data_IF_550696671234
#
_entry.id   IF_550696671234
#
_cell.length_a   1.000
_cell.length_b   1.000
_cell.length_c   1.000
_cell.angle_alpha   90.00
_cell.angle_beta   90.00
_cell.angle_gamma   90.00
#
_symmetry.space_group_name_H-M   'P 1'
#
loop_
_entity.id
_entity.type
_entity.pdbx_description
1 polymer ?
#
# COMPACT_ATOMS: atom_id res chain seq x y z
N UNK A 1 15.12 26.77 -10.50
CA UNK A 1 15.58 26.14 -8.87
C UNK A 1 16.09 25.20 -8.84
N UNK A 2 16.97 24.76 -8.79
CA UNK A 2 17.79 23.48 -9.21
C UNK A 2 17.30 22.32 -8.76
N UNK A 3 18.17 21.21 -10.13
CA UNK A 3 17.33 20.21 -9.96
C UNK A 3 18.28 19.42 -9.03
N UNK A 4 18.52 18.68 -7.94
CA UNK A 4 19.06 17.61 -7.25
C UNK A 4 19.86 16.59 -8.12
N UNK A 5 20.37 16.83 -8.85
CA UNK A 5 21.38 15.10 -9.63
C UNK A 5 21.33 14.34 -8.98
N UNK A 6 20.72 13.46 -8.96
CA UNK A 6 21.00 12.13 -8.08
C UNK A 6 22.17 11.18 -9.01
N UNK A 7 23.55 11.33 -8.24
CA UNK A 7 24.68 10.86 -9.13
C UNK A 7 24.67 9.43 -8.03
N UNK A 8 24.92 8.22 -8.25
CA UNK A 8 25.11 7.67 -7.79
C UNK A 8 26.72 7.54 -7.49
N UNK A 9 26.91 7.48 -5.91
CA UNK A 9 28.17 7.36 -5.50
C UNK A 9 28.49 5.92 -4.89
N UNK A 10 30.07 5.32 -5.81
CA UNK A 10 30.74 4.67 -5.51
C UNK A 10 31.12 3.99 -4.44
N UNK A 11 31.22 2.62 -3.69
CA UNK A 11 31.84 2.53 -2.22
C UNK A 11 32.01 1.13 -2.41
N UNK A 12 33.26 0.77 -2.50
CA UNK A 12 33.61 -1.16 -2.16
C UNK A 12 33.29 -0.96 -0.76
N UNK A 13 33.24 -2.18 -0.26
CA UNK A 13 33.67 -2.92 0.18
C UNK A 13 32.94 -4.76 1.04
N UNK A 14 33.96 -5.34 0.56
CA UNK A 14 33.70 -6.97 0.82
C UNK A 14 33.55 -6.98 2.40
N UNK A 15 32.91 -8.01 2.44
CA UNK A 15 32.28 -9.23 3.60
C UNK A 15 32.40 -10.59 3.71
N UNK A 16 33.29 -11.08 4.72
CA UNK A 16 32.76 -12.58 4.71
C UNK A 16 31.83 -13.55 4.92
N UNK A 17 31.26 -14.01 4.09
CA UNK A 17 30.04 -15.01 4.68
C UNK A 17 30.64 -15.90 5.19
N UNK A 18 30.29 -16.60 6.79
CA UNK A 18 29.92 -17.82 7.53
C UNK A 18 28.74 -17.94 7.96
N UNK A 19 28.12 -19.30 6.88
CA UNK A 19 26.59 -19.89 7.36
C UNK A 19 26.87 -20.52 8.79
N UNK A 20 25.55 -20.34 9.84
CA UNK A 20 25.00 -21.83 10.31
C UNK A 20 23.98 -21.69 10.34
N UNK A 21 23.31 -22.76 9.88
CA UNK A 21 22.17 -23.39 9.96
C UNK A 21 21.77 -23.92 11.06
N UNK A 22 20.84 -23.58 11.70
CA UNK A 22 20.13 -24.76 13.11
C UNK A 22 18.78 -24.28 12.91
N UNK A 23 17.78 -25.69 13.28
CA UNK A 23 16.46 -25.22 12.66
C UNK A 23 15.70 -25.85 13.94
N UNK A 24 15.45 -25.52 14.64
CA UNK A 24 14.29 -25.65 16.06
C UNK A 24 13.05 -25.44 15.35
N UNK A 25 12.36 -26.32 15.57
CA UNK A 25 10.50 -26.59 15.34
C UNK A 25 9.98 -25.44 15.71
N UNK A 26 9.04 -24.89 14.89
CA UNK A 26 7.98 -23.75 15.89
C UNK A 26 6.62 -24.09 15.91
N UNK A 27 6.49 -24.00 17.10
CA UNK A 27 5.05 -23.74 17.96
C UNK A 27 4.11 -22.85 17.91
N UNK A 28 3.31 -22.80 16.51
CA UNK A 28 2.42 -21.68 16.13
C UNK A 28 1.28 -21.61 17.19
N UNK A 29 0.96 -20.75 18.34
CA UNK A 29 -0.35 -20.42 19.35
C UNK A 29 -0.64 -19.56 18.93
N UNK A 30 -1.64 -19.65 18.49
CA UNK A 30 -2.81 -18.52 18.21
C UNK A 30 -3.31 -18.16 19.14
N UNK A 31 -2.81 -16.92 19.97
CA UNK A 31 -3.59 -15.96 20.75
C UNK A 31 -4.81 -14.84 19.83
N UNK A 32 -5.73 -15.41 20.63
CA UNK A 32 -6.79 -14.43 20.20
C UNK A 32 -6.45 -13.25 20.91
N UNK A 33 -5.90 -11.67 20.38
CA UNK A 33 -6.19 -10.87 21.28
C UNK A 33 -7.67 -9.73 21.24
N UNK A 34 -8.16 -9.77 22.09
CA UNK A 34 -9.37 -8.92 22.16
C UNK A 34 -9.41 -7.77 22.56
N UNK A 35 -9.05 -6.74 21.78
CA UNK A 35 -8.52 -5.52 21.24
C UNK A 35 -10.44 -4.83 22.06
N UNK A 36 -10.23 -4.05 22.15
CA UNK A 36 -11.40 -2.93 22.81
C UNK A 36 -12.75 -3.72 23.07
N UNK A 37 -12.45 -4.68 24.00
CA UNK A 37 -13.81 -4.82 24.60
C UNK A 37 -14.18 -3.53 25.66
N UNK A 38 -16.02 -3.15 24.98
CA UNK A 38 -15.95 -1.90 26.14
C UNK A 38 -16.21 -1.94 26.85
N UNK A 39 -15.44 -1.45 28.28
CA UNK A 39 -15.53 -1.23 29.52
C UNK A 39 -16.27 0.06 29.44
N UNK A 40 -17.69 -0.14 29.66
CA UNK A 40 -18.22 1.29 30.24
C UNK A 40 -17.88 1.27 31.75
N UNK A 41 -17.48 2.39 31.86
CA UNK A 41 -16.60 2.83 33.42
C UNK A 41 -16.72 4.40 32.96
N UNK A 42 -17.74 5.09 33.64
CA UNK A 42 -17.61 6.93 34.01
C UNK A 42 -16.15 7.33 34.60
N UNK A 43 -15.38 7.88 34.55
CA UNK A 43 -14.81 8.70 35.75
C UNK A 43 -14.02 10.00 35.01
N UNK A 44 -14.71 11.01 35.25
CA UNK A 44 -14.07 12.06 35.58
C UNK A 44 -12.38 13.21 34.73
N UNK A 45 -12.83 13.96 33.78
CA UNK A 45 -12.36 15.34 33.58
C UNK A 45 -11.53 15.55 34.22
N UNK A 46 -10.00 15.83 33.50
CA UNK A 46 -9.23 17.59 33.97
C UNK A 46 -8.60 18.14 33.00
N UNK A 47 -9.44 19.24 33.00
CA UNK A 47 -9.03 20.55 32.11
C UNK A 47 -7.41 21.00 32.27
N UNK A 48 -6.70 21.12 30.81
CA UNK A 48 -6.42 22.36 30.82
C UNK A 48 -5.99 22.92 29.75
N UNK A 49 -6.68 24.59 30.48
CA UNK A 49 -6.77 25.68 29.53
C UNK A 49 -5.27 26.44 29.00
N UNK A 50 -5.06 26.56 27.63
CA UNK A 50 -3.76 27.67 27.53
C UNK A 50 -4.06 28.68 26.63
N UNK A 51 -4.42 29.46 27.01
CA UNK A 51 -4.86 30.53 26.05
C UNK A 51 -3.74 31.44 25.39
N UNK A 52 -3.84 31.88 24.07
CA UNK A 52 -3.17 32.44 23.50
C UNK A 52 -3.84 34.03 22.18
N UNK A 53 -3.36 35.19 22.33
CA UNK A 53 -4.27 36.04 22.09
C UNK A 53 -3.62 36.81 20.61
N UNK A 54 -4.98 37.55 20.40
CA UNK A 54 -5.09 38.11 18.81
C UNK A 54 -3.18 39.02 18.88
N UNK A 55 -3.23 39.94 17.86
CA UNK A 55 -3.56 39.90 16.22
C UNK A 55 -2.58 40.47 15.49
N UNK A 56 -2.96 41.17 14.80
CA UNK A 56 -3.15 41.03 13.02
C UNK A 56 -1.95 41.61 11.97
N UNK A 57 -2.34 41.21 10.82
CA UNK A 57 -1.94 42.18 9.88
C UNK A 57 -2.42 42.04 8.38
N UNK A 58 -2.71 42.97 7.92
CA UNK A 58 -3.55 42.59 6.63
C UNK A 58 -2.59 43.40 5.57
N UNK A 59 -2.93 42.49 4.29
CA UNK A 59 -2.74 43.21 2.93
C UNK A 59 -3.26 42.54 1.88
N UNK A 60 -4.18 43.70 0.98
CA UNK A 60 -5.00 43.38 -0.29
C UNK A 60 -4.41 43.29 -2.10
N UNK A 61 -4.56 43.05 -2.39
CA UNK A 61 -4.75 43.23 -4.11
C UNK A 61 -3.44 42.11 -4.84
N UNK A 62 -3.71 41.59 -6.24
CA UNK A 62 -4.67 42.10 -6.89
C UNK A 62 -5.51 41.08 -8.19
N UNK A 63 -6.69 41.00 -8.83
CA UNK A 63 -6.75 40.06 -9.75
C UNK A 63 -6.64 40.62 -10.89
N UNK A 64 -6.01 39.62 -12.22
CA UNK A 64 -5.64 39.91 -13.47
C UNK A 64 -6.20 38.37 -14.05
N UNK A 65 -7.52 38.78 -15.10
CA UNK A 65 -7.84 38.31 -16.26
C UNK A 65 -6.62 37.98 -17.09
N UNK A 66 -6.69 37.11 -18.63
CA UNK A 66 -7.38 37.15 -19.72
C UNK A 66 -6.82 36.16 -20.54
N UNK A 67 -7.70 35.79 -21.38
CA UNK A 67 -7.30 35.16 -22.51
C UNK A 67 -6.79 33.51 -23.29
N UNK A 68 -7.66 32.69 -23.19
CA UNK A 68 -7.55 32.20 -24.26
C UNK A 68 -6.68 31.63 -25.18
N UNK A 69 -5.84 30.86 -25.83
CA UNK A 69 -5.69 30.63 -27.24
C UNK A 69 -6.26 29.25 -27.71
N UNK A 70 -7.18 29.39 -28.73
CA UNK A 70 -7.25 27.81 -29.42
C UNK A 70 -6.27 27.28 -30.62
N UNK A 71 -6.18 25.88 -30.55
CA UNK A 71 -5.72 25.46 -32.02
C UNK A 71 -6.13 24.12 -32.07
N UNK A 72 -6.49 23.67 -33.52
CA UNK A 72 -7.54 22.81 -34.19
C UNK A 72 -6.32 21.30 -34.35
N UNK A 73 -7.36 20.16 -34.73
CA UNK A 73 -6.85 19.18 -35.62
C UNK A 73 -5.71 18.67 -35.95
N UNK A 74 -5.52 17.59 -35.77
CA UNK A 74 -5.20 16.76 -37.03
C UNK A 74 -5.88 15.22 -36.36
N UNK A 75 -6.86 14.65 -37.19
CA UNK A 75 -7.23 13.33 -37.45
C UNK A 75 -6.58 12.43 -38.22
N UNK A 76 -6.31 11.33 -37.93
CA UNK A 76 -5.43 10.10 -38.61
C UNK A 76 -6.15 9.22 -38.73
N UNK A 77 -6.93 8.87 -39.35
CA UNK A 77 -8.24 7.43 -39.88
C UNK A 77 -6.57 6.44 -39.98
N UNK A 78 -6.49 4.91 -39.54
CA UNK A 78 -5.83 4.30 -39.80
C UNK A 78 -7.03 2.98 -40.25
N UNK A 79 -7.20 2.41 -41.09
CA UNK A 79 -7.88 1.21 -41.82
C UNK A 79 -7.88 -0.27 -40.94
N UNK A 80 -8.75 -1.24 -40.38
CA UNK A 80 -8.71 -2.13 -40.69
C UNK A 80 -7.45 -3.37 -41.07
N UNK A 81 -7.55 -4.58 -40.36
CA UNK A 81 -7.20 -5.89 -40.68
C UNK A 81 -7.77 -6.49 -39.90
N UNK A 82 -9.00 -7.50 -39.99
CA UNK A 82 -9.66 -8.44 -39.39
C UNK A 82 -9.24 -9.65 -39.72
N UNK A 83 -8.81 -10.32 -38.94
CA UNK A 83 -8.04 -11.98 -38.92
C UNK A 83 -8.82 -12.88 -38.39
N UNK A 84 -9.40 -13.42 -38.76
CA UNK A 84 -10.73 -14.40 -38.18
C UNK A 84 -9.93 -15.79 -38.01
N UNK A 85 -9.97 -16.66 -36.91
CA UNK A 85 -9.09 -17.59 -37.06
C UNK A 85 -10.39 -18.26 -36.00
N UNK A 86 -10.88 -19.62 -35.73
CA UNK A 86 -11.85 -20.47 -36.21
C UNK A 86 -11.06 -21.53 -35.61
N UNK A 87 -11.33 -21.90 -33.85
CA UNK A 87 -11.39 -23.52 -33.77
C UNK A 87 -12.33 -24.21 -32.86
N UNK A 88 -13.09 -24.72 -33.11
CA UNK A 88 -13.00 -26.15 -31.77
C UNK A 88 -13.42 -25.64 -30.66
N UNK A 89 -14.69 -25.70 -30.19
CA UNK A 89 -15.44 -25.97 -28.84
C UNK A 89 -15.39 -27.66 -28.96
N UNK A 90 -14.81 -27.88 -27.46
CA UNK A 90 -15.19 -29.28 -27.02
C UNK A 90 -16.08 -29.68 -26.14
N UNK A 91 -17.10 -30.12 -25.81
CA UNK A 91 -18.13 -29.47 -24.72
C UNK A 91 -17.31 -31.07 -23.45
N UNK A 92 -18.27 -30.55 -22.29
CA UNK A 92 -17.86 -30.38 -21.07
C UNK A 92 -18.30 -32.28 -20.79
N UNK A 93 -17.48 -32.89 -20.10
CA UNK A 93 -17.93 -34.30 -20.15
C UNK A 93 -18.94 -34.28 -18.15
N UNK A 94 -20.04 -34.91 -18.18
CA UNK A 94 -20.37 -34.62 -16.82
C UNK A 94 -19.70 -35.87 -15.89
N UNK A 95 -19.30 -35.45 -14.86
CA UNK A 95 -19.23 -36.54 -13.56
C UNK A 95 -20.02 -36.67 -12.43
N UNK A 96 -21.34 -37.07 -12.47
CA UNK A 96 -21.81 -37.02 -11.25
C UNK A 96 -21.65 -38.20 -10.06
N UNK A 97 -21.14 -37.51 -8.97
CA UNK A 97 -20.99 -38.34 -7.84
C UNK A 97 -21.40 -37.62 -6.58
N UNK A 98 -22.19 -38.43 -5.28
CA UNK A 98 -22.61 -38.44 -4.21
C UNK A 98 -22.38 -37.04 -3.48
N UNK A 99 -23.51 -36.60 -3.00
CA UNK A 99 -24.09 -36.07 -2.15
C UNK A 99 -23.49 -36.54 -0.61
N UNK A 100 -22.86 -35.98 0.60
CA UNK A 100 -22.95 -36.30 1.58
C UNK A 100 -23.12 -35.30 2.50
N UNK A 101 -24.41 -36.00 3.28
CA UNK A 101 -25.17 -34.81 4.06
C UNK A 101 -23.90 -35.36 5.78
N UNK A 102 -23.50 -34.11 6.26
CA UNK A 102 -22.79 -34.18 6.96
C UNK A 102 -23.96 -33.30 7.93
N UNK A 103 -24.27 -33.43 9.31
CA UNK A 103 -25.29 -32.78 10.16
C UNK A 103 -24.81 -31.55 10.81
N UNK A 104 -25.59 -30.20 10.64
CA UNK A 104 -25.20 -28.77 11.24
C UNK A 104 -25.21 -28.91 12.23
N UNK A 105 -24.16 -28.98 13.05
CA UNK A 105 -23.58 -28.52 14.07
C UNK A 105 -24.13 -26.73 14.84
N UNK A 106 -24.98 -26.84 15.63
CA UNK A 106 -25.51 -25.21 15.73
C UNK A 106 -24.43 -24.46 16.48
N UNK A 107 -23.48 -23.83 15.20
CA UNK A 107 -22.93 -22.82 16.08
C UNK A 107 -23.68 -21.47 16.56
N UNK A 108 -23.07 -21.24 18.17
CA UNK A 108 -23.84 -20.11 18.64
C UNK A 108 -23.37 -19.22 18.09
N UNK A 109 -24.39 -18.15 18.07
CA UNK A 109 -24.04 -16.80 17.18
C UNK A 109 -23.18 -15.70 18.28
N UNK A 110 -22.45 -15.73 18.17
CA UNK A 110 -21.67 -14.49 19.42
C UNK A 110 -20.97 -13.34 18.21
N UNK A 111 -20.78 -12.34 17.86
CA UNK A 111 -19.93 -11.04 16.86
C UNK A 111 -20.80 -11.66 15.43
N UNK A 112 -21.50 -10.82 14.94
CA UNK A 112 -21.56 -10.87 13.27
C UNK A 112 -20.53 -10.17 13.45
N UNK A 113 -19.25 -10.71 12.65
CA UNK A 113 -17.74 -9.83 12.15
C UNK A 113 -18.27 -8.65 11.73
N UNK A 114 -17.76 -7.70 11.91
CA UNK A 114 -17.83 -6.38 10.95
C UNK A 114 -17.31 -6.61 9.60
N UNK A 115 -17.52 -6.36 8.52
CA UNK A 115 -17.49 -5.99 7.20
C UNK A 115 -15.80 -5.16 7.20
N UNK A 116 -14.67 -6.06 7.26
CA UNK A 116 -13.57 -5.29 6.95
C UNK A 116 -13.02 -3.89 6.55
N UNK A 117 -13.77 -3.32 5.64
CA UNK A 117 -13.93 -1.80 5.64
C UNK A 117 -15.02 -0.84 6.04
N UNK A 118 -15.45 -1.55 7.62
CA UNK A 118 -16.29 -0.52 8.41
C UNK A 118 -15.20 -0.10 9.46
N UNK A 119 -15.31 1.12 10.00
CA UNK A 119 -14.82 1.79 11.03
C UNK A 119 -15.59 1.69 12.34
N UNK A 120 -14.79 1.88 13.32
CA UNK A 120 -15.49 1.86 14.85
C UNK A 120 -15.92 3.37 14.96
N UNK A 121 -17.53 3.26 15.45
CA UNK A 121 -18.12 5.10 15.62
C UNK A 121 -17.38 5.83 16.35
N UNK A 122 -17.03 5.44 17.68
CA UNK A 122 -16.12 6.44 18.25
C UNK A 122 -14.70 7.26 17.92
N UNK A 123 -14.60 6.81 16.62
CA UNK A 123 -13.33 6.71 16.34
C UNK A 123 -11.78 6.22 16.98
N UNK A 124 -12.03 5.51 17.75
CA UNK A 124 -11.34 4.62 18.38
C UNK A 124 -10.75 3.54 17.82
N UNK A 125 -8.88 3.43 16.87
CA UNK A 125 -8.58 2.60 16.72
C UNK A 125 -7.79 1.37 17.08
N UNK A 126 -7.70 0.52 17.15
CA UNK A 126 -6.81 -0.46 17.78
C UNK A 126 -5.18 -0.28 16.79
N UNK A 127 -4.60 -0.67 18.34
CA UNK A 127 -2.83 -0.36 18.02
C UNK A 127 -1.98 -1.56 18.58
N UNK A 128 -2.84 -2.99 18.94
CA UNK A 128 -2.04 -3.87 18.90
C UNK A 128 -1.38 -3.97 18.24
N UNK A 129 -0.35 -5.21 18.67
CA UNK A 129 0.78 -5.65 17.49
C UNK A 129 1.25 -4.68 16.83
N UNK A 130 1.23 -3.13 16.60
CA UNK A 130 2.29 -2.33 16.84
C UNK A 130 3.39 -2.11 17.43
N UNK A 131 4.48 -1.68 17.33
CA UNK A 131 5.80 -1.06 18.39
C UNK A 131 5.31 0.59 18.51
N UNK A 132 6.78 0.52 19.41
CA UNK A 132 6.67 2.05 19.23
C UNK A 132 6.93 2.93 17.96
N UNK A 133 5.76 3.93 18.28
CA UNK A 133 6.08 5.47 17.15
C UNK A 133 7.53 5.60 17.53
N UNK A 134 7.91 6.05 16.09
CA UNK A 134 8.85 7.07 16.23
C UNK A 134 8.62 8.43 15.88
N UNK A 135 9.39 9.48 16.13
CA UNK A 135 9.17 10.68 16.09
C UNK A 135 9.18 10.97 14.48
N UNK A 136 8.57 11.88 14.26
CA UNK A 136 8.31 12.30 12.55
C UNK A 136 9.81 13.48 12.74
N UNK A 137 10.42 13.78 11.78
CA UNK A 137 11.58 14.51 10.83
C UNK A 137 10.86 15.72 10.04
N UNK A 138 10.36 16.91 10.59
CA UNK A 138 9.97 17.53 9.82
C UNK A 138 11.62 17.94 8.88
N UNK A 139 11.46 18.90 7.58
CA UNK A 139 12.50 19.19 6.99
C UNK A 139 11.76 20.42 6.08
N UNK A 140 12.29 21.23 5.58
CA UNK A 140 11.96 22.13 4.34
C UNK A 140 11.95 21.50 3.96
N UNK A 141 12.02 19.79 2.97
CA UNK A 141 11.43 19.65 1.63
C UNK A 141 10.58 18.15 2.14
N UNK A 142 9.55 18.45 1.55
CA UNK A 142 8.32 17.50 2.00
C UNK A 142 9.09 16.01 1.24
N UNK A 143 10.37 15.45 0.74
CA UNK A 143 10.55 14.32 0.13
C UNK A 143 11.53 13.92 1.49
N UNK A 144 12.01 14.78 2.02
CA UNK A 144 12.79 14.17 3.55
C UNK A 144 11.94 13.83 4.54
N UNK A 145 10.79 14.17 4.37
CA UNK A 145 9.67 14.13 5.58
C UNK A 145 10.08 12.14 5.84
N UNK A 146 9.93 11.39 7.08
CA UNK A 146 10.26 10.48 7.52
C UNK A 146 9.24 9.83 8.42
N UNK A 147 7.89 10.66 8.97
CA UNK A 147 7.10 9.88 9.46
C UNK A 147 7.99 8.95 10.50
N UNK A 148 6.71 8.01 10.79
CA UNK A 148 6.21 7.18 11.94
C UNK A 148 7.24 5.82 11.29
N UNK A 149 8.48 5.06 11.29
CA UNK A 149 9.17 4.12 10.89
C UNK A 149 8.70 2.74 11.78
N UNK A 150 8.40 2.74 12.89
CA UNK A 150 8.21 1.68 13.79
C UNK A 150 9.47 1.61 15.09
N UNK A 151 8.81 1.18 16.09
CA UNK A 151 10.48 1.17 17.20
C UNK A 151 9.96 0.03 18.21
N UNK A 152 10.37 -1.44 17.31
CA UNK A 152 11.92 -1.58 16.60
C UNK A 152 11.18 -1.20 15.35
N UNK A 153 12.06 -1.02 14.11
CA UNK A 153 11.99 -0.49 12.68
C UNK A 153 10.80 -1.60 12.07
N UNK A 154 9.87 -1.00 11.02
CA UNK A 154 8.99 -1.49 11.14
C UNK A 154 7.53 -2.30 10.91
N UNK A 155 7.70 -2.16 13.09
CA UNK A 155 6.62 -2.22 13.70
C UNK A 155 5.74 -1.40 13.89
N UNK A 156 5.74 -0.74 12.74
CA UNK A 156 4.05 0.49 12.29
C UNK A 156 3.58 -0.36 11.33
N UNK A 157 4.00 -1.71 10.87
CA UNK A 157 3.33 -1.90 9.49
C UNK A 157 3.31 -3.58 10.32
N UNK A 158 1.82 -4.25 10.01
CA UNK A 158 1.55 -5.59 10.72
C UNK A 158 1.08 -6.19 9.65
N UNK A 159 0.63 -7.47 9.41
CA UNK A 159 -0.59 -7.97 8.93
C UNK A 159 -1.62 -8.42 9.91
N UNK A 160 -2.48 -8.93 9.48
CA UNK A 160 -3.88 -8.92 10.57
C UNK A 160 -4.91 -9.82 9.84
N UNK A 161 -5.71 -10.01 10.78
CA UNK A 161 -6.47 -11.25 10.65
C UNK A 161 -7.67 -10.16 10.10
N UNK A 162 -8.62 -10.68 8.77
CA UNK A 162 -9.90 -10.08 8.24
C UNK A 162 -10.58 -9.46 9.36
N UNK A 163 -11.05 -10.06 10.31
CA UNK A 163 -12.21 -10.28 11.32
C UNK A 163 -11.30 -8.78 12.23
N UNK A 164 -10.03 -9.00 12.55
CA UNK A 164 -9.36 -7.76 13.40
C UNK A 164 -9.32 -6.22 12.17
N UNK A 165 -9.15 -7.17 11.02
CA UNK A 165 -9.23 -5.17 10.16
C UNK A 165 -9.83 -4.18 10.31
N UNK A 166 -10.65 -4.27 10.30
CA UNK A 166 -11.97 -3.61 10.68
C UNK A 166 -11.73 -2.40 11.73
N UNK A 167 -11.07 -2.78 12.98
CA UNK A 167 -10.59 -2.56 13.85
C UNK A 167 -9.21 -1.52 14.22
N UNK A 168 -8.49 -1.26 12.87
CA UNK A 168 -7.11 -0.49 12.50
C UNK A 168 -7.88 0.61 11.15
N UNK A 169 -6.71 2.08 11.56
CA UNK A 169 -6.95 2.93 11.14
C UNK A 169 -6.94 3.07 9.86
N UNK A 170 -5.85 2.97 9.45
CA UNK A 170 -5.14 2.45 7.96
C UNK A 170 -4.77 0.83 7.55
N UNK A 171 -5.94 0.32 6.66
CA UNK A 171 -5.70 -1.08 6.46
C UNK A 171 -5.74 -0.75 4.45
N UNK A 172 -5.13 -1.63 4.32
CA UNK A 172 -4.70 -2.47 2.87
C UNK A 172 -5.11 -3.50 2.88
N UNK A 173 -5.88 -4.26 1.71
CA UNK A 173 -6.74 -5.88 1.56
C UNK A 173 -5.77 -5.97 0.27
N UNK A 174 -4.89 -7.01 -0.01
CA UNK A 174 -4.10 -7.60 -0.78
C UNK A 174 -4.72 -8.74 -1.17
N UNK A 175 -4.88 -8.66 -2.73
CA UNK A 175 -5.62 -9.64 -3.65
C UNK A 175 -4.62 -10.41 -4.71
N UNK A 176 -4.57 -11.69 -3.99
CA UNK A 176 -3.47 -12.30 -5.30
C UNK A 176 -3.97 -12.32 -6.49
N UNK A 177 -3.05 -12.87 -7.31
CA UNK A 177 -3.59 -13.70 -8.55
C UNK A 177 -4.62 -14.74 -8.81
N UNK A 178 -5.48 -15.39 -9.74
CA UNK A 178 -6.15 -16.36 -10.19
C UNK A 178 -5.43 -17.35 -10.48
N UNK A 179 -3.99 -17.17 -11.01
CA UNK A 179 -3.52 -18.75 -11.54
C UNK A 179 -2.63 -18.47 -10.83
N UNK A 180 -1.42 -18.32 -9.98
CA UNK A 180 -0.56 -18.32 -9.23
C UNK A 180 -0.03 -17.30 -8.36
N UNK A 181 0.83 -18.10 -7.15
CA UNK A 181 0.54 -17.77 -5.91
C UNK A 181 1.70 -15.83 -5.94
N UNK A 182 1.26 -15.41 -5.02
CA UNK A 182 2.11 -13.82 -5.55
C UNK A 182 3.18 -13.58 -3.92
N UNK A 183 4.45 -13.32 -3.87
CA UNK A 183 5.37 -12.67 -3.07
C UNK A 183 4.73 -11.35 -2.67
N UNK A 184 4.65 -10.58 -1.62
CA UNK A 184 4.39 -9.28 -1.21
C UNK A 184 5.16 -9.07 -0.36
N UNK A 185 6.13 -7.81 -0.59
CA UNK A 185 6.63 -7.30 0.66
C UNK A 185 6.48 -5.85 0.93
N UNK A 186 6.35 -5.58 1.97
CA UNK A 186 6.23 -3.88 2.26
C UNK A 186 7.21 -3.51 3.19
N UNK A 187 7.15 -2.28 3.38
CA UNK A 187 8.46 -1.79 3.98
C UNK A 187 8.38 -0.37 3.93
N UNK A 188 8.82 0.47 5.01
CA UNK A 188 8.85 2.00 5.05
C UNK A 188 9.93 2.67 4.62
N UNK A 189 9.59 3.92 3.39
CA UNK A 189 10.65 5.07 2.84
C UNK A 189 11.95 4.82 3.06
N UNK A 190 11.97 5.11 4.72
CA UNK A 190 12.83 5.20 5.13
C UNK A 190 13.76 3.78 5.93
N UNK A 191 14.80 3.17 5.56
CA UNK A 191 15.08 2.10 6.10
C UNK A 191 15.36 1.87 7.45
N UNK A 192 16.28 0.73 8.19
CA UNK A 192 16.70 1.06 9.57
C UNK A 192 18.37 1.96 9.64
N UNK A 193 18.53 1.89 8.70
CA UNK A 193 19.65 2.99 8.53
C UNK A 193 19.50 4.42 8.76
N UNK A 194 18.37 4.68 8.45
CA UNK A 194 17.57 6.06 8.61
C UNK A 194 17.91 6.75 7.34
N UNK A 195 18.11 5.79 6.48
CA UNK A 195 17.80 7.00 5.36
C UNK A 195 16.86 6.74 4.38
N UNK A 196 16.70 7.20 2.75
CA UNK A 196 16.01 6.81 2.04
C UNK A 196 16.15 5.40 1.60
N UNK A 197 16.12 4.61 1.98
CA UNK A 197 16.75 2.99 1.59
C UNK A 197 15.80 1.91 2.11
N UNK A 198 14.51 1.92 2.14
CA UNK A 198 13.74 0.93 2.52
C UNK A 198 13.76 -0.16 1.54
N UNK A 199 13.32 0.02 0.36
CA UNK A 199 13.02 -0.83 -0.70
C UNK A 199 14.74 -2.25 -0.92
N UNK A 200 16.06 -1.10 -0.39
CA UNK A 200 17.18 -2.05 -0.12
C UNK A 200 16.85 -3.58 0.57
N UNK A 201 15.97 -4.77 -0.03
CA UNK A 201 16.17 -6.00 0.38
C UNK A 201 15.31 -5.92 2.03
N UNK A 202 15.03 -4.61 2.73
CA UNK A 202 14.34 -4.35 3.64
C UNK A 202 12.96 -4.27 3.48
N UNK A 203 12.37 -5.53 4.59
CA UNK A 203 10.49 -5.61 4.67
C UNK A 203 10.28 -5.77 6.13
N UNK A 204 9.21 -4.59 6.17
CA UNK A 204 8.23 -4.98 7.81
C UNK A 204 7.41 -5.57 7.75
N UNK A 205 7.20 -6.25 6.62
CA UNK A 205 6.29 -7.23 6.88
C UNK A 205 6.28 -7.86 5.45
N UNK A 206 6.49 -9.31 5.06
CA UNK A 206 6.44 -10.15 4.24
C UNK A 206 5.64 -11.38 3.83
N UNK A 207 4.90 -11.55 3.34
CA UNK A 207 4.08 -12.47 3.04
C UNK A 207 3.40 -12.93 1.18
N UNK A 208 3.37 -14.51 1.57
CA UNK A 208 2.82 -14.96 0.22
C UNK A 208 1.24 -14.97 0.28
N UNK A 209 0.30 -14.66 -0.79
CA UNK A 209 -0.65 -14.95 -1.12
C UNK A 209 -0.57 -15.64 -2.30
N UNK A 210 -1.78 -16.76 -1.74
CA UNK A 210 -2.03 -18.41 -2.55
C UNK A 210 -3.34 -17.57 -3.48
N UNK A 211 -3.20 -19.04 -4.04
CA UNK A 211 -4.35 -18.56 -5.39
C UNK A 211 -6.18 -18.39 -4.75
N UNK A 212 -6.26 -17.21 -5.21
CA UNK A 212 -7.87 -16.59 -4.60
C UNK A 212 -7.83 -16.14 -3.16
N UNK A 213 -6.43 -16.26 -2.55
CA UNK A 213 -6.46 -15.55 -0.94
C UNK A 213 -6.41 -14.38 -1.03
N UNK A 214 -6.94 -13.68 -0.21
CA UNK A 214 -6.82 -12.19 0.29
C UNK A 214 -6.06 -11.91 1.98
N UNK A 215 -5.28 -11.24 1.84
CA UNK A 215 -4.44 -10.84 2.74
C UNK A 215 -4.41 -9.57 3.54
N UNK A 216 -4.63 -8.74 4.85
CA UNK A 216 -5.00 -7.41 5.18
C UNK A 216 -3.55 -7.08 6.33
N UNK A 217 -3.20 -5.82 5.71
CA UNK A 217 -2.21 -5.01 5.98
C UNK A 217 -2.70 -3.95 6.79
N UNK A 218 -2.18 -3.60 8.37
CA UNK A 218 -2.73 -2.54 9.19
C UNK A 218 -1.58 -1.89 9.22
N UNK A 219 -1.85 -0.66 9.44
CA UNK A 219 -0.62 0.90 8.57
C UNK A 219 -1.10 1.19 10.47
N UNK A 220 0.14 1.45 10.88
CA UNK A 220 -0.09 2.90 12.19
C UNK A 220 -0.03 3.99 11.85
N UNK A 221 -0.43 5.08 12.32
CA UNK A 221 -0.15 6.43 12.22
C UNK A 221 1.18 7.24 11.28
N UNK A 222 0.84 8.26 10.89
CA UNK A 222 2.23 8.94 10.14
C UNK A 222 3.13 8.15 9.15
N UNK A 223 2.17 6.69 8.70
CA UNK A 223 3.22 5.69 7.89
C UNK A 223 3.73 6.17 6.29
N UNK A 224 4.53 6.15 5.89
CA UNK A 224 5.25 6.19 4.64
C UNK A 224 6.46 5.07 4.28
N UNK A 225 5.94 4.68 2.59
CA UNK A 225 6.48 3.46 2.18
C UNK A 225 6.00 3.05 1.10
N UNK A 226 6.23 1.88 0.98
CA UNK A 226 5.61 1.35 -0.77
C UNK A 226 5.90 -0.28 -0.45
N UNK A 227 4.52 -1.17 -1.12
CA UNK A 227 5.06 -2.70 -1.79
C UNK A 227 5.30 -2.98 -2.69
N UNK A 228 6.18 -4.12 -3.12
CA UNK A 228 6.65 -4.68 -4.58
C UNK A 228 5.84 -6.09 -4.50
N UNK A 229 5.21 -6.55 -5.38
CA UNK A 229 4.72 -7.72 -5.33
C UNK A 229 4.91 -8.25 -6.81
N UNK A 230 5.22 -9.88 -6.58
CA UNK A 230 5.68 -10.41 -7.59
C UNK A 230 5.22 -12.12 -7.93
N UNK A 231 4.69 -12.34 -9.06
CA UNK A 231 4.47 -14.09 -8.91
C UNK A 231 5.66 -14.35 -7.90
N UNK A 232 5.74 -15.97 -7.69
CA UNK A 232 6.71 -16.84 -7.28
C UNK A 232 6.75 -16.08 -6.06
N UNK A 233 8.23 -16.79 -5.21
CA UNK A 233 8.63 -16.74 -3.79
C UNK A 233 9.41 -15.74 -3.63
N UNK A 234 9.80 -14.70 -4.00
CA UNK A 234 10.36 -13.59 -4.22
C UNK A 234 10.57 -12.52 -5.00
N UNK A 235 10.47 -11.14 -4.81
CA UNK A 235 10.50 -9.69 -5.50
C UNK A 235 11.63 -9.72 -6.24
N UNK A 236 11.49 -9.70 -7.53
CA UNK A 236 12.78 -9.40 -8.18
C UNK A 236 13.77 -8.06 -7.77
N UNK A 237 14.75 -7.91 -8.37
CA UNK A 237 15.94 -6.75 -7.59
C UNK A 237 16.66 -6.56 -8.80
N UNK A 238 17.14 -5.24 -8.65
CA UNK A 238 18.06 -4.39 -9.38
C UNK A 238 19.29 -4.99 -9.32
N UNK A 239 20.53 -4.50 -10.21
CA UNK A 239 22.26 -4.77 -9.79
C UNK A 239 22.27 -4.48 -8.50
N UNK A 240 22.04 -3.15 -7.33
CA UNK A 240 22.24 -2.60 -6.18
C UNK A 240 21.78 -3.58 -5.26
N UNK A 241 20.44 -4.57 -5.44
CA UNK A 241 19.58 -4.96 -4.27
C UNK A 241 18.38 -4.63 -4.32
N UNK A 242 17.95 -3.33 -4.85
CA UNK A 242 16.47 -2.45 -4.64
C UNK A 242 15.75 -3.53 -5.75
N UNK A 243 14.59 -3.39 -5.35
CA UNK A 243 13.43 -3.92 -5.13
C UNK A 243 12.93 -3.45 -6.56
N UNK A 244 13.23 -4.27 -7.46
CA UNK A 244 12.60 -3.60 -8.88
C UNK A 244 11.19 -4.13 -9.48
N UNK A 245 10.50 -4.60 -8.88
CA UNK A 245 9.07 -5.18 -9.86
C UNK A 245 8.08 -3.41 -9.18
N UNK A 246 7.07 -3.50 -10.13
CA UNK A 246 6.09 -2.50 -9.79
C UNK A 246 5.55 -2.26 -8.42
N UNK A 247 5.62 -1.27 -7.92
CA UNK A 247 5.42 -0.60 -6.24
C UNK A 247 3.71 -0.45 -6.46
N UNK A 248 3.09 -0.46 -5.28
CA UNK A 248 2.16 0.42 -4.58
C UNK A 248 2.94 1.57 -3.42
N UNK A 249 3.01 2.21 -3.54
CA UNK A 249 3.23 3.66 -3.02
C UNK A 249 2.23 4.23 -1.57
N UNK A 250 2.64 4.58 -0.75
CA UNK A 250 1.62 5.07 0.53
C UNK A 250 2.36 6.21 1.14
N UNK A 251 1.67 6.92 1.96
CA UNK A 251 1.48 7.65 2.69
C UNK A 251 0.08 7.65 3.65
N UNK A 252 0.23 7.51 4.97
CA UNK A 252 -1.11 7.46 5.67
C UNK A 252 -1.24 8.11 7.09
N UNK A 253 -2.19 9.36 6.88
CA UNK A 253 -2.21 10.41 7.90
C UNK A 253 -0.95 10.90 8.38
N UNK A 254 -0.38 11.84 7.31
CA UNK A 254 0.60 12.17 7.51
C UNK A 254 0.54 13.68 8.25
N UNK A 255 1.28 13.43 8.80
CA UNK A 255 1.47 14.63 10.01
C UNK A 255 1.74 15.92 9.72
N UNK A 256 2.67 16.19 8.54
CA UNK A 256 3.26 17.23 7.70
C UNK A 256 1.98 18.02 7.03
N UNK A 257 1.05 17.45 6.63
CA UNK A 257 0.33 17.56 5.41
C UNK A 257 -1.07 17.72 6.20
N UNK A 258 -1.64 18.00 7.33
CA UNK A 258 -2.90 18.22 7.70
C UNK A 258 -3.35 16.49 7.91
N UNK A 259 -2.80 15.38 7.89
CA UNK A 259 -3.31 13.86 8.36
C UNK A 259 -3.78 13.65 6.88
N UNK A 260 -3.52 14.32 5.85
CA UNK A 260 -3.74 13.54 3.88
C UNK A 260 -3.12 11.94 4.36
N UNK A 261 -3.52 11.51 3.43
CA UNK A 261 -3.62 9.77 2.99
C UNK A 261 -3.41 9.78 1.29
N UNK A 262 -2.61 9.40 0.96
CA UNK A 262 -1.91 9.22 -0.32
C UNK A 262 -1.89 7.85 -0.90
N UNK A 263 -2.54 7.46 -1.72
CA UNK A 263 -1.62 6.33 -2.60
C UNK A 263 -1.07 6.25 -4.00
N UNK A 264 -0.59 5.23 -4.79
CA UNK A 264 -0.48 5.16 -5.99
C UNK A 264 0.22 3.86 -5.92
N UNK A 265 0.19 4.01 -8.04
CA UNK A 265 1.01 2.65 -8.42
C UNK A 265 2.29 3.49 -9.48
N UNK A 266 3.42 2.51 -9.50
CA UNK A 266 4.02 3.07 -9.93
C UNK A 266 5.52 1.85 -10.37
N UNK A 267 5.76 2.18 -11.58
CA UNK A 267 6.26 1.14 -12.76
C UNK A 267 8.35 1.60 -12.61
N UNK A 268 8.18 2.66 -12.29
CA UNK A 268 9.50 3.62 -12.51
C UNK A 268 10.67 2.49 -11.86
N UNK A 269 10.92 1.83 -11.19
CA UNK A 269 11.63 1.14 -10.55
C UNK A 269 11.87 -0.41 -11.84
N UNK A 270 10.72 -1.05 -12.11
CA UNK A 270 10.78 -1.70 -12.77
C UNK A 270 11.31 -1.55 -14.53
N UNK A 271 10.47 -0.53 -14.80
CA UNK A 271 11.27 -0.12 -16.24
C UNK A 271 12.72 0.53 -16.25
N UNK A 272 13.27 1.33 -15.04
CA UNK A 272 14.78 1.68 -14.86
C UNK A 272 15.45 0.33 -14.72
N UNK A 273 14.41 -0.76 -14.29
CA UNK A 273 15.54 -1.98 -14.36
C UNK A 273 15.45 -2.57 -15.51
N UNK A 274 15.01 -2.33 -16.36
CA UNK A 274 14.42 -3.09 -17.78
C UNK A 274 13.76 -4.53 -17.58
N UNK A 275 12.80 -4.44 -16.30
CA UNK A 275 12.01 -5.25 -15.96
C UNK A 275 10.35 -5.50 -16.30
N UNK A 276 9.95 -6.67 -16.06
CA UNK A 276 8.66 -6.58 -16.69
C UNK A 276 7.88 -5.67 -15.31
N UNK A 277 6.39 -5.28 -16.05
CA UNK A 277 5.33 -4.40 -15.47
C UNK A 277 4.87 -5.38 -14.83
N UNK A 278 4.59 -5.46 -13.53
CA UNK A 278 3.91 -6.49 -12.88
C UNK A 278 2.27 -5.56 -13.50
N UNK A 279 1.39 -6.27 -13.50
CA UNK A 279 -0.41 -5.82 -12.94
C UNK A 279 -0.72 -5.48 -11.62
N UNK A 280 -1.03 -4.03 -11.37
CA UNK A 280 -1.39 -3.25 -10.31
C UNK A 280 -2.41 -2.46 -10.15
N UNK A 281 -3.67 -2.47 -9.50
CA UNK A 281 -4.35 -1.84 -8.94
C UNK A 281 -4.46 -1.57 -7.48
N UNK A 282 -4.53 -0.01 -7.13
CA UNK A 282 -5.10 0.25 -6.23
C UNK A 282 -6.07 0.99 -5.40
N UNK A 283 -6.97 1.22 -4.98
CA UNK A 283 -8.24 1.42 -4.69
C UNK A 283 -8.93 1.71 -4.08
N UNK A 284 -9.59 2.84 -3.66
CA UNK A 284 -10.40 3.04 -2.26
C UNK A 284 -11.19 1.90 -2.28
N UNK A 285 -11.83 0.92 -0.97
CA UNK A 285 -12.84 0.07 -0.83
C UNK A 285 -14.06 0.44 -1.19
N UNK A 286 -13.83 1.57 -1.77
CA UNK A 286 -15.68 2.59 -2.47
C UNK A 286 -15.40 2.43 -3.93
N UNK A 287 -14.11 1.90 -4.39
CA UNK A 287 -13.77 1.56 -5.88
C UNK A 287 -13.73 3.21 -6.63
N UNK A 288 -13.13 3.96 -5.52
CA UNK A 288 -13.21 5.95 -6.12
C UNK A 288 -11.49 5.89 -5.96
N UNK A 289 -11.14 6.84 -6.84
CA UNK A 289 -9.57 7.42 -6.48
C UNK A 289 -8.49 6.54 -6.57
N UNK A 290 -8.61 5.30 -7.61
CA UNK A 290 -7.82 4.52 -8.33
C UNK A 290 -6.46 5.16 -8.82
N UNK A 291 -5.58 4.20 -8.57
CA UNK A 291 -4.14 4.41 -9.12
C UNK A 291 -3.86 2.63 -10.43
N UNK A 292 -3.94 2.81 -10.95
CA UNK A 292 -4.20 1.59 -12.15
C UNK A 292 -2.35 1.25 -13.37
N UNK A 293 -1.97 0.59 -12.91
CA UNK A 293 -1.09 -0.46 -14.16
C UNK A 293 -1.26 -1.87 -15.02
N UNK A 294 -1.65 -1.75 -15.63
CA UNK A 294 -2.01 -3.11 -16.27
C UNK A 294 -1.04 -3.65 -16.55
N UNK A 295 -0.45 -5.26 -16.55
CA UNK A 295 0.43 -5.96 -16.91
C UNK A 295 0.88 -5.79 -17.91
N UNK A 296 2.21 -5.47 -18.14
CA UNK A 296 3.25 -4.58 -18.86
C UNK A 296 3.08 -3.33 -19.42
N UNK A 297 2.07 -2.32 -18.61
CA UNK A 297 2.14 -1.22 -18.46
C UNK A 297 0.93 -0.92 -20.00
N UNK A 298 0.32 -1.85 -20.05
CA UNK A 298 -0.59 -1.62 -21.56
C UNK A 298 -1.71 0.12 -21.20
N UNK A 299 -2.29 -0.78 -20.18
CA UNK A 299 -3.07 0.54 -19.45
C UNK A 299 -2.75 0.78 -18.22
N UNK A 300 -2.95 2.58 -18.33
CA UNK A 300 -1.88 3.00 -17.16
C UNK A 300 -3.24 4.64 -16.45
N UNK A 301 -3.43 4.32 -15.65
CA UNK A 301 -4.60 5.47 -14.79
C UNK A 301 -4.02 5.89 -13.78
N UNK A 302 -3.72 7.14 -13.59
CA UNK A 302 -3.40 7.71 -12.33
C UNK A 302 -2.20 7.28 -11.99
N UNK A 303 -1.07 7.35 -11.97
CA UNK A 303 -0.54 6.26 -11.83
C UNK A 303 1.27 6.44 -12.68
N UNK A 304 2.49 6.05 -12.11
CA UNK A 304 3.65 6.31 -12.31
C UNK A 304 4.03 5.70 -13.12
N UNK A 305 4.76 6.52 -14.60
CA UNK A 305 5.93 5.64 -15.13
C UNK A 305 7.19 6.19 -15.33
N UNK A 306 8.47 5.35 -15.77
CA UNK A 306 9.61 5.94 -15.72
C UNK A 306 9.97 7.25 -16.09
N UNK A 307 9.04 7.87 -16.93
CA UNK A 307 9.18 9.20 -17.65
C UNK A 307 8.36 10.10 -16.55
N UNK A 308 7.12 9.72 -15.82
CA UNK A 308 7.09 10.82 -14.75
C UNK A 308 7.39 10.81 -13.51
N UNK A 309 9.16 10.17 -13.23
CA UNK A 309 9.63 10.16 -12.37
C UNK A 309 10.15 11.72 -12.01
N UNK A 310 9.99 11.95 -10.75
CA UNK A 310 9.88 13.41 -10.28
C UNK A 310 8.73 14.54 -10.46
N UNK A 311 7.30 14.24 -11.23
CA UNK A 311 6.16 14.52 -10.90
C UNK A 311 5.72 14.18 -9.61
N UNK A 312 4.85 14.95 -8.89
CA UNK A 312 4.16 15.06 -7.93
C UNK A 312 2.55 15.00 -7.84
N UNK A 313 1.66 14.95 -6.92
CA UNK A 313 0.38 14.41 -7.29
C UNK A 313 -0.53 13.69 -7.79
N UNK A 314 0.20 12.70 -8.37
CA UNK A 314 -0.26 11.61 -8.97
C UNK A 314 -1.24 10.51 -8.30
N UNK A 315 -2.07 9.78 -8.22
CA UNK A 315 -2.73 8.75 -7.21
C UNK A 315 -3.83 9.13 -6.72
N UNK A 316 -4.47 8.06 -5.68
CA UNK A 316 -5.55 8.44 -5.09
C UNK A 316 -5.38 9.08 -3.80
N UNK A 317 -5.94 9.78 -2.96
CA UNK A 317 -5.72 10.22 -1.76
C UNK A 317 -7.17 10.75 -1.07
N UNK A 318 -6.89 10.58 0.18
CA UNK A 318 -8.13 11.23 1.09
C UNK A 318 -7.67 12.23 2.42
N UNK A 319 -8.42 12.36 2.69
CA UNK A 319 -8.21 13.74 3.81
C UNK A 319 -8.28 12.95 4.90
N UNK A 320 -7.65 13.56 5.97
CA UNK A 320 -7.58 12.72 7.61
C UNK A 320 -9.20 12.21 8.25
N UNK A 321 -8.78 11.16 8.52
CA UNK A 321 -9.52 9.92 8.62
C UNK A 321 -8.94 8.87 8.66
N UNK A 322 -9.65 7.26 8.62
CA UNK A 322 -9.43 6.35 8.52
C UNK A 322 -9.58 5.81 6.28
N UNK A 323 -8.39 4.60 6.39
CA UNK A 323 -8.07 4.53 5.15
C UNK A 323 -8.57 3.05 4.95
N UNK A 324 -9.16 2.64 3.81
CA UNK A 324 -9.34 1.38 3.67
C UNK A 324 -9.49 0.81 1.72
N UNK A 325 -7.98 0.41 1.64
CA UNK A 325 -7.42 0.52 0.02
C UNK A 325 -7.67 -0.98 -0.25
N UNK A 326 -8.14 -1.41 -1.12
CA UNK A 326 -8.29 -2.97 -2.54
C UNK A 326 -6.88 -2.69 -3.07
N UNK A 327 -6.01 -3.24 -3.10
CA UNK A 327 -4.95 -4.08 -4.09
C UNK A 327 -4.93 -5.36 -4.33
N UNK A 328 -5.00 -4.75 -6.08
CA UNK A 328 -5.37 -6.24 -6.95
C UNK A 328 -4.42 -6.28 -7.47
N UNK A 329 -3.75 -7.06 -7.29
CA UNK A 329 -2.44 -7.95 -8.29
C UNK A 329 -2.49 -8.42 -9.01
N UNK A 330 -2.10 -8.70 -10.35
CA UNK A 330 -1.87 -9.10 -11.26
C UNK A 330 -3.24 -8.65 -12.59
N UNK A 331 -3.05 -7.36 -12.09
CA UNK A 331 -4.08 -6.77 -12.92
C UNK A 331 -3.72 -6.67 -14.12
N UNK A 332 -4.64 -7.08 -15.68
CA UNK A 332 -4.79 -7.06 -16.62
C UNK A 332 -5.55 -6.36 -17.79
N UNK A 333 -6.45 -5.91 -16.97
CA UNK A 333 -7.36 -5.28 -17.87
C UNK A 333 -7.07 -3.96 -18.16
#
# INVERSE_FOLDING_TARGET
HEVADLKARDLQNSINLKSFVETEPVVVTTTVWQCCATTSSLASSSSSTYTSTEAPSSTTTTATTTSTTTTTTATSTTTTTTTTSTSSYVAPTTTTTATTTTTAAATTSSGVSADWTSTPSNGDYCTTGFGGRTAPTNTDSKIQYTGNVGNPWGSNIIEVAESEASQYKYVVQFNGSNTDKWTVAVWNKIGPDGKMTGWYGHSAVSFTIEVGEARYVAFDENSQGAWGAAAGDSLPTDKYGGYSCTWGEFDFGNAGNGEWSGWDVSAIQAQAAAQQVQGMSICSSLGADCSIISSGAVTVTNAYLQKDAGVDGIGGKAPAGAVRLITQLDYSD
#
